data_IF_213864021911
#
_entry.id   IF_213864021911
#
_cell.length_a   1.000
_cell.length_b   1.000
_cell.length_c   1.000
_cell.angle_alpha   90.00
_cell.angle_beta   90.00
_cell.angle_gamma   90.00
#
_symmetry.space_group_name_H-M   'P 1'
#
loop_
_entity.id
_entity.type
_entity.pdbx_description
1 polymer ?
#
# COMPACT_ATOMS: atom_id res chain seq x y z
N UNK A 1 -1.77 -7.17 -6.42
CA UNK A 1 -1.97 -5.91 -6.34
C UNK A 1 -1.70 -5.61 -6.57
N UNK A 2 -2.22 -3.92 -7.62
CA UNK A 2 -1.33 -2.74 -7.66
C UNK A 2 -2.16 -1.55 -7.29
N UNK A 3 -1.16 -0.73 -6.30
CA UNK A 3 -1.24 0.49 -5.62
C UNK A 3 -0.73 1.78 -6.34
N UNK A 4 -1.22 2.76 -7.10
CA UNK A 4 -0.90 3.67 -8.10
C UNK A 4 -1.53 5.21 -6.96
N UNK A 5 -0.08 5.91 -6.61
CA UNK A 5 -0.90 7.19 -6.06
C UNK A 5 -0.93 8.26 -6.74
N UNK A 6 -1.73 9.01 -6.72
CA UNK A 6 -1.89 10.37 -7.76
C UNK A 6 -1.67 11.48 -6.38
N UNK A 7 -0.22 11.92 -6.42
CA UNK A 7 0.61 12.96 -5.77
C UNK A 7 0.14 14.49 -5.86
N UNK A 8 -0.53 14.86 -6.85
CA UNK A 8 -1.08 15.98 -7.07
C UNK A 8 -2.51 15.91 -6.16
N UNK A 9 -3.53 15.14 -6.36
CA UNK A 9 -4.72 14.92 -5.76
C UNK A 9 -4.82 14.58 -4.72
N UNK A 10 -3.94 13.83 -4.06
CA UNK A 10 -3.82 12.88 -3.25
C UNK A 10 -4.57 11.84 -3.06
N UNK A 11 -5.26 11.38 -4.32
CA UNK A 11 -6.26 10.08 -4.45
C UNK A 11 -4.85 8.96 -4.33
N UNK A 12 -5.94 7.82 -3.67
CA UNK A 12 -4.95 6.28 -3.83
C UNK A 12 -5.60 5.71 -4.56
N UNK A 13 -5.22 5.07 -5.87
CA UNK A 13 -6.23 4.21 -6.57
C UNK A 13 -5.92 2.70 -6.22
N UNK A 14 -6.09 1.93 -5.75
CA UNK A 14 -6.36 0.59 -5.50
C UNK A 14 -6.82 -0.52 -6.42
N UNK A 15 -5.99 -1.27 -7.19
CA UNK A 15 -6.15 -2.30 -8.26
C UNK A 15 -5.75 -3.41 -7.80
N UNK A 16 -7.07 -5.11 -7.97
CA UNK A 16 -6.61 -6.23 -7.58
C UNK A 16 -6.92 -6.78 -8.80
N UNK A 17 -5.98 -7.63 -9.01
CA UNK A 17 -5.98 -8.30 -10.55
C UNK A 17 -6.24 -10.12 -9.65
N UNK A 18 -7.12 -10.42 -10.19
CA UNK A 18 -7.38 -11.80 -9.46
C UNK A 18 -8.14 -12.88 -10.58
N UNK A 19 -8.36 -14.04 -10.96
CA UNK A 19 -8.92 -15.17 -12.09
C UNK A 19 -9.92 -14.38 -12.35
N UNK A 20 -10.69 -14.27 -10.99
CA UNK A 20 -12.50 -13.87 -11.55
C UNK A 20 -12.92 -12.45 -11.12
N UNK A 21 -13.65 -11.97 -11.81
CA UNK A 21 -14.28 -10.52 -11.94
C UNK A 21 -14.77 -10.20 -10.41
N UNK A 22 -15.77 -11.53 -9.61
CA UNK A 22 -16.31 -11.06 -7.97
C UNK A 22 -15.09 -11.49 -7.06
N UNK A 23 -14.35 -12.17 -7.23
CA UNK A 23 -12.97 -12.33 -6.53
C UNK A 23 -12.13 -11.23 -6.17
N UNK A 24 -11.72 -10.34 -7.54
CA UNK A 24 -11.34 -9.07 -7.42
C UNK A 24 -11.99 -7.88 -6.61
N UNK A 25 -13.25 -7.77 -7.10
CA UNK A 25 -13.89 -6.93 -6.34
C UNK A 25 -14.27 -6.98 -4.76
N UNK A 26 -14.67 -8.37 -4.32
CA UNK A 26 -14.49 -8.75 -2.93
C UNK A 26 -13.16 -8.45 -1.89
N UNK A 27 -12.08 -8.60 -2.96
CA UNK A 27 -11.10 -8.28 -2.10
C UNK A 27 -10.76 -6.62 -1.44
N UNK A 28 -11.41 -6.13 -2.74
CA UNK A 28 -11.28 -4.65 -2.91
C UNK A 28 -11.94 -3.90 -1.79
N UNK A 29 -13.17 -4.67 -1.71
CA UNK A 29 -14.21 -4.25 -0.49
C UNK A 29 -13.94 -4.35 0.39
N UNK A 30 -13.53 -5.84 0.51
CA UNK A 30 -12.72 -6.33 2.07
C UNK A 30 -11.10 -5.43 2.43
N UNK A 31 -10.18 -4.96 1.54
CA UNK A 31 -9.47 -4.14 1.50
C UNK A 31 -9.74 -2.80 2.01
N UNK A 32 -10.56 -1.76 1.71
CA UNK A 32 -11.17 -0.92 1.86
C UNK A 32 -11.64 -0.63 3.13
N UNK A 33 -12.82 -1.71 3.79
CA UNK A 33 -13.30 -1.69 5.21
C UNK A 33 -12.14 -2.06 6.25
N UNK A 34 -11.19 -3.07 5.93
CA UNK A 34 -10.38 -3.30 6.84
C UNK A 34 -9.46 -1.99 6.80
N UNK A 35 -9.07 -1.32 5.61
CA UNK A 35 -8.51 -0.15 5.68
C UNK A 35 -9.16 1.04 6.77
N UNK A 36 -10.38 1.10 6.45
CA UNK A 36 -11.08 2.31 7.19
C UNK A 36 -10.90 2.08 8.65
N UNK A 37 -11.35 0.60 9.13
CA UNK A 37 -11.20 -0.42 10.63
C UNK A 37 -10.30 0.39 11.10
N UNK A 38 -9.18 -0.12 10.53
CA UNK A 38 -7.75 0.23 10.89
C UNK A 38 -7.44 1.24 11.38
N UNK A 39 -7.76 2.99 10.53
CA UNK A 39 -7.30 3.93 10.10
C UNK A 39 -8.28 4.54 11.58
N UNK A 40 -9.85 4.43 11.77
CA UNK A 40 -10.92 4.58 12.67
C UNK A 40 -10.26 4.64 14.40
N UNK A 41 -9.46 2.83 14.50
CA UNK A 41 -9.15 2.04 15.87
C UNK A 41 -7.46 3.06 15.78
N UNK A 42 -6.60 2.64 14.95
CA UNK A 42 -4.98 3.60 15.24
C UNK A 42 -5.73 4.78 15.75
N UNK A 43 -6.78 5.84 14.78
CA UNK A 43 -6.71 7.27 15.38
C UNK A 43 -6.78 7.09 16.83
N UNK A 44 -8.60 6.13 17.10
CA UNK A 44 -8.68 6.75 18.24
C UNK A 44 -7.75 6.36 19.46
N UNK A 45 -7.28 5.56 19.11
CA UNK A 45 -5.98 5.08 19.99
C UNK A 45 -4.88 6.22 20.45
N UNK A 46 -4.27 6.62 18.37
CA UNK A 46 -3.48 8.05 18.97
C UNK A 46 -4.22 9.23 19.78
N UNK A 47 -5.29 9.65 19.13
CA UNK A 47 -6.15 10.75 20.06
C UNK A 47 -5.96 10.70 21.70
N UNK A 48 -6.43 9.51 22.17
CA UNK A 48 -6.16 9.09 23.39
C UNK A 48 -4.97 8.96 24.07
N UNK A 49 -3.93 8.28 23.34
CA UNK A 49 -2.55 8.15 24.29
C UNK A 49 -2.17 10.37 24.13
N UNK A 50 -2.33 11.20 22.71
CA UNK A 50 -2.09 12.19 23.01
C UNK A 50 -2.68 12.94 24.32
N UNK A 51 -4.16 13.02 23.96
CA UNK A 51 -4.47 13.72 25.31
C UNK A 51 -4.01 13.20 26.42
N UNK A 52 -3.54 12.09 27.23
CA UNK A 52 -3.15 11.77 28.49
C UNK A 52 -1.16 11.98 28.46
N UNK A 53 -1.17 12.55 27.41
CA UNK A 53 0.74 12.51 27.16
C UNK A 53 0.80 14.25 27.84
N UNK A 54 -1.02 15.33 27.03
CA UNK A 54 -0.68 16.83 27.17
C UNK A 54 -1.11 16.99 28.58
N UNK A 55 -1.94 16.02 29.37
CA UNK A 55 -2.60 15.81 30.20
C UNK A 55 -0.93 15.86 31.65
N UNK A 56 -0.07 14.87 31.25
CA UNK A 56 0.77 14.55 32.33
C UNK A 56 1.59 16.05 32.21
N UNK A 57 1.48 16.85 31.25
CA UNK A 57 2.89 17.71 30.90
C UNK A 57 1.99 18.72 31.26
N UNK A 58 0.97 18.96 31.72
CA UNK A 58 0.12 20.01 31.96
C UNK A 58 0.10 19.84 33.45
N UNK A 59 -0.05 18.87 34.39
CA UNK A 59 0.49 18.41 35.68
C UNK A 59 1.52 19.49 36.02
N UNK A 60 2.69 18.73 34.93
CA UNK A 60 4.01 19.18 35.16
C UNK A 60 4.59 20.45 35.36
N UNK A 61 4.01 21.08 34.35
CA UNK A 61 3.88 22.45 33.71
C UNK A 61 3.37 23.36 34.83
N UNK A 62 1.67 22.79 35.42
CA UNK A 62 1.46 23.51 36.72
C UNK A 62 2.18 23.49 38.26
N UNK A 63 3.26 22.35 37.91
CA UNK A 63 3.86 22.18 39.33
C UNK A 63 4.66 23.02 38.90
N UNK A 64 5.66 22.95 38.03
CA UNK A 64 6.44 24.04 37.87
C UNK A 64 6.22 25.51 37.75
N UNK A 65 4.79 26.20 37.18
CA UNK A 65 5.23 27.25 37.86
C UNK A 65 4.77 27.95 38.88
N UNK A 66 3.59 26.62 40.19
CA UNK A 66 4.09 27.31 41.17
C UNK A 66 5.41 27.13 42.17
N UNK A 67 6.37 26.22 42.12
CA UNK A 67 7.80 26.57 42.51
C UNK A 67 8.20 27.80 41.71
N UNK A 68 8.05 28.31 40.48
CA UNK A 68 8.70 29.88 40.57
C UNK A 68 7.64 30.82 41.21
N UNK A 69 6.43 30.58 41.03
CA UNK A 69 5.89 31.63 41.55
C UNK A 69 6.36 32.15 42.85
N UNK A 70 6.36 30.68 43.92
CA UNK A 70 6.48 30.38 45.19
C UNK A 70 8.25 30.79 45.53
N UNK A 71 9.08 31.00 44.54
CA UNK A 71 10.30 31.39 44.25
C UNK A 71 10.32 32.78 44.04
N UNK A 72 9.25 33.73 43.27
CA UNK A 72 9.48 35.24 43.48
C UNK A 72 8.73 35.48 44.93
N UNK A 73 7.41 34.86 45.67
CA UNK A 73 6.71 35.12 46.78
C UNK A 73 8.59 34.95 48.03
N UNK A 74 8.80 34.14 47.92
CA UNK A 74 10.20 34.29 49.00
C UNK A 74 11.41 35.18 48.96
N UNK A 75 11.12 35.67 47.52
CA UNK A 75 12.15 36.35 47.50
C UNK A 75 11.63 38.36 47.87
N UNK A 76 10.21 38.17 47.49
CA UNK A 76 9.57 39.67 48.24
C UNK A 76 9.16 39.08 49.65
N UNK A 77 9.04 38.05 50.52
CA UNK A 77 9.25 37.98 51.56
C UNK A 77 10.22 38.63 52.30
N UNK A 78 11.80 37.79 52.00
CA UNK A 78 13.42 37.79 52.30
C UNK A 78 13.55 40.00 52.12
N UNK A 79 12.70 40.20 51.25
CA UNK A 79 13.85 41.44 50.62
C UNK A 79 12.73 42.62 50.24
N UNK A 80 12.12 43.46 51.35
CA UNK A 80 11.34 44.21 51.36
C UNK A 80 11.65 45.49 50.79
N UNK A 81 12.82 45.93 50.66
CA UNK A 81 13.32 47.24 50.12
C UNK A 81 14.76 46.64 49.09
N UNK A 82 14.11 45.99 47.99
CA UNK A 82 15.22 45.55 47.47
C UNK A 82 15.07 46.17 45.85
N UNK A 83 14.50 47.34 46.11
CA UNK A 83 14.29 48.10 44.60
C UNK A 83 15.37 49.26 44.65
N UNK A 84 16.02 49.16 46.25
CA UNK A 84 17.44 50.40 46.05
C UNK A 84 18.09 49.60 46.11
N UNK A 85 18.60 48.15 45.35
CA UNK A 85 20.00 47.35 45.69
C UNK A 85 19.82 47.14 43.87
N UNK A 86 20.96 47.52 42.93
CA UNK A 86 20.89 46.67 41.73
C UNK A 86 21.43 44.98 41.63
N UNK A 87 22.19 45.18 42.77
CA UNK A 87 21.98 43.28 42.58
C UNK A 87 20.67 42.46 42.80
N UNK A 88 19.82 42.89 43.80
CA UNK A 88 18.63 42.34 44.06
C UNK A 88 17.66 42.30 43.01
N UNK A 89 17.63 43.97 42.11
CA UNK A 89 16.50 44.15 41.42
C UNK A 89 16.90 43.13 40.22
N UNK A 90 18.17 42.69 39.93
CA UNK A 90 18.11 41.68 38.71
C UNK A 90 17.89 40.13 39.25
N UNK A 91 18.18 40.15 40.27
CA UNK A 91 17.86 38.43 40.81
C UNK A 91 16.34 38.78 40.80
N UNK A 92 15.51 39.73 41.44
CA UNK A 92 14.01 39.60 41.26
C UNK A 92 13.80 39.56 39.62
N UNK A 93 13.91 40.11 38.44
CA UNK A 93 14.03 39.83 37.27
C UNK A 93 14.11 38.90 37.13
N UNK A 94 15.28 38.16 36.78
CA UNK A 94 15.34 37.13 36.51
C UNK A 94 14.45 35.76 37.30
N UNK A 95 14.15 36.05 38.26
CA UNK A 95 12.82 35.35 39.43
C UNK A 95 11.17 35.39 38.21
N UNK A 96 10.90 36.74 38.31
CA UNK A 96 10.02 37.45 37.48
C UNK A 96 10.12 36.73 35.68
N UNK A 97 11.19 36.56 34.96
CA UNK A 97 11.24 35.97 33.60
C UNK A 97 11.32 34.54 33.38
N UNK A 98 11.98 34.40 34.58
CA UNK A 98 11.11 32.29 34.90
C UNK A 98 9.93 31.93 34.73
N UNK A 99 9.50 33.11 36.00
CA UNK A 99 7.80 32.81 36.55
C UNK A 99 6.70 33.27 34.99
N UNK A 100 6.90 34.53 34.54
CA UNK A 100 6.53 34.34 33.08
C UNK A 100 6.78 33.20 31.84
N UNK A 101 8.40 32.36 32.23
CA UNK A 101 8.11 31.61 31.08
C UNK A 101 7.53 30.39 31.21
N UNK A 102 6.87 29.84 32.83
CA UNK A 102 6.50 28.99 32.97
C UNK A 102 5.05 28.82 33.08
N UNK A 103 4.59 30.29 32.78
CA UNK A 103 3.42 31.04 33.28
C UNK A 103 2.70 30.74 31.11
N UNK A 104 3.70 31.44 30.59
CA UNK A 104 3.48 31.01 28.95
C UNK A 104 3.32 29.66 28.66
N UNK A 105 4.59 28.65 29.21
CA UNK A 105 4.65 27.09 28.69
C UNK A 105 3.14 26.67 29.19
N UNK A 106 2.50 26.60 30.37
CA UNK A 106 1.38 25.98 30.81
C UNK A 106 0.11 26.77 29.97
N UNK A 107 -0.07 28.09 29.67
CA UNK A 107 -0.96 28.23 28.72
C UNK A 107 -0.73 27.90 27.23
N UNK A 108 -0.03 27.42 27.19
CA UNK A 108 0.16 26.76 25.59
C UNK A 108 0.03 25.41 25.52
N UNK A 109 0.41 24.81 26.91
CA UNK A 109 0.17 23.38 27.20
C UNK A 109 -1.59 22.69 27.50
N UNK A 110 -2.41 24.52 28.07
CA UNK A 110 -3.61 24.05 28.40
C UNK A 110 -4.05 24.13 26.90
N UNK A 111 -4.05 24.77 26.59
CA UNK A 111 -4.62 25.26 24.63
C UNK A 111 -4.25 24.37 24.04
N UNK A 112 -3.39 23.19 24.07
CA UNK A 112 -2.76 22.03 23.73
C UNK A 112 -3.75 20.86 23.99
N UNK A 113 -3.90 20.86 25.59
CA UNK A 113 -5.02 19.95 25.79
C UNK A 113 -6.09 20.26 25.75
N UNK A 114 -6.94 21.08 25.44
CA UNK A 114 -8.24 21.83 25.58
C UNK A 114 -8.34 21.25 23.82
N UNK A 115 -7.72 21.46 22.66
CA UNK A 115 -7.79 21.27 21.66
C UNK A 115 -7.58 19.23 21.34
N UNK A 116 -6.70 18.49 22.13
CA UNK A 116 -6.56 17.41 21.32
C UNK A 116 -7.71 16.17 22.26
N UNK A 117 -8.66 17.25 23.64
CA UNK A 117 -9.82 16.51 23.99
C UNK A 117 -10.77 17.05 23.20
N UNK A 118 -10.96 17.65 22.33
CA UNK A 118 -11.65 18.15 21.18
C UNK A 118 -11.52 17.25 20.20
N UNK A 119 -10.37 17.20 19.42
CA UNK A 119 -10.40 15.57 18.65
C UNK A 119 -10.66 14.61 18.75
N UNK A 120 -10.43 14.34 20.18
CA UNK A 120 -10.72 12.64 20.62
C UNK A 120 -12.39 12.79 20.47
N UNK A 121 -13.03 13.83 21.23
CA UNK A 121 -14.31 13.70 20.41
C UNK A 121 -14.78 13.98 19.58
N UNK A 122 -14.24 14.54 18.82
CA UNK A 122 -14.66 14.43 16.95
C UNK A 122 -14.14 13.99 16.37
N UNK A 123 -13.76 12.74 16.39
CA UNK A 123 -12.86 11.82 15.65
C UNK A 123 -14.39 11.29 15.02
N UNK A 124 -14.30 11.61 14.11
CA UNK A 124 -15.40 10.83 13.14
C UNK A 124 -14.45 11.00 11.79
N UNK A 125 -14.35 9.41 11.34
CA UNK A 125 -13.67 9.17 10.67
C UNK A 125 -14.32 9.15 8.99
N UNK A 126 -13.96 10.61 7.80
CA UNK A 126 -14.51 10.58 7.09
C UNK A 126 -13.36 9.93 5.72
N UNK A 127 -13.43 8.61 5.63
CA UNK A 127 -12.55 8.02 4.43
C UNK A 127 -13.67 8.34 3.17
N UNK A 128 -13.49 9.40 2.56
CA UNK A 128 -14.40 9.68 1.65
C UNK A 128 -14.02 9.09 0.51
N UNK A 129 -14.86 7.99 0.16
CA UNK A 129 -14.96 6.78 -1.07
C UNK A 129 -15.05 7.72 -2.40
N UNK A 130 -14.22 8.18 -3.09
CA UNK A 130 -14.73 8.62 -3.84
C UNK A 130 -15.52 8.43 -5.17
N UNK A 131 -15.07 7.21 -5.17
CA UNK A 131 -15.41 6.16 -6.80
C UNK A 131 -15.35 4.81 -5.77
N UNK A 132 -16.54 4.52 -6.06
CA UNK A 132 -16.84 2.94 -5.47
C UNK A 132 -16.32 1.90 -6.61
N UNK A 133 -15.52 0.31 -5.73
CA UNK A 133 -14.97 -0.51 -6.42
C UNK A 133 -16.16 -0.84 -7.44
N UNK A 134 -16.09 -1.41 -9.15
CA UNK A 134 -16.83 -1.55 -9.73
C UNK A 134 -16.42 -3.36 -10.52
N UNK A 135 -16.94 -3.92 -11.03
CA UNK A 135 -17.07 -5.15 -11.42
C UNK A 135 -16.13 -4.70 -12.45
N UNK A 136 -14.85 -5.54 -13.23
CA UNK A 136 -14.00 -5.03 -14.45
C UNK A 136 -15.13 -5.62 -16.02
N UNK A 137 -15.44 -4.65 -16.78
CA UNK A 137 -16.12 -5.02 -17.77
C UNK A 137 -16.02 -5.78 -18.63
N UNK A 138 -14.43 -5.98 -18.66
CA UNK A 138 -13.29 -7.19 -19.51
C UNK A 138 -12.75 -7.48 -18.92
N UNK A 139 -12.05 -8.67 -19.09
CA UNK A 139 -10.98 -9.21 -18.70
C UNK A 139 -9.54 -8.69 -19.72
N UNK A 140 -8.61 -8.49 -18.49
CA UNK A 140 -7.68 -7.40 -19.04
C UNK A 140 -6.60 -8.48 -20.43
N UNK A 141 -6.57 -7.62 -21.38
CA UNK A 141 -6.55 -8.14 -22.95
C UNK A 141 -5.12 -8.33 -23.20
N UNK A 142 -4.38 -7.97 -22.24
CA UNK A 142 -2.43 -8.16 -22.21
C UNK A 142 -1.80 -9.10 -22.88
N UNK A 143 -2.37 -10.13 -22.39
CA UNK A 143 -2.06 -11.49 -22.36
C UNK A 143 -2.52 -12.28 -24.38
N UNK A 144 -3.29 -11.83 -24.62
CA UNK A 144 -4.58 -12.09 -25.89
C UNK A 144 -3.83 -11.59 -27.06
N UNK A 145 -2.94 -10.18 -27.17
CA UNK A 145 -2.07 -9.70 -28.19
C UNK A 145 -1.01 -10.39 -28.42
N UNK A 146 -0.35 -11.18 -26.91
CA UNK A 146 1.02 -11.74 -27.51
C UNK A 146 0.54 -13.21 -27.51
N UNK A 147 -0.51 -13.55 -27.19
CA UNK A 147 -0.44 -14.95 -27.57
C UNK A 147 -1.18 -15.21 -29.29
N UNK A 148 -2.10 -14.06 -30.15
CA UNK A 148 -2.54 -13.43 -31.49
C UNK A 148 -0.86 -13.87 -31.89
N UNK A 149 -0.02 -13.04 -31.70
CA UNK A 149 1.15 -12.53 -32.16
C UNK A 149 2.08 -13.89 -32.30
N UNK A 150 2.23 -14.71 -30.79
CA UNK A 150 2.53 -15.82 -31.24
C UNK A 150 2.26 -16.67 -31.94
N UNK A 151 1.21 -16.65 -31.80
CA UNK A 151 0.20 -17.69 -32.68
C UNK A 151 0.39 -17.34 -34.52
N UNK A 152 0.51 -16.09 -34.56
CA UNK A 152 0.45 -16.04 -36.25
C UNK A 152 2.34 -15.98 -37.12
N UNK A 153 2.83 -15.71 -35.60
CA UNK A 153 4.71 -15.52 -36.27
C UNK A 153 4.76 -17.39 -35.95
N UNK A 154 4.44 -18.30 -35.79
CA UNK A 154 4.47 -19.67 -35.34
C UNK A 154 3.57 -20.46 -36.87
N UNK A 155 2.63 -19.61 -36.69
CA UNK A 155 2.05 -20.24 -37.87
C UNK A 155 2.33 -19.92 -39.61
N UNK A 156 3.19 -18.60 -39.40
CA UNK A 156 4.36 -18.49 -40.56
C UNK A 156 5.00 -18.80 -41.14
N UNK A 157 5.84 -19.38 -39.66
CA UNK A 157 6.96 -20.28 -39.74
C UNK A 157 7.20 -21.72 -40.10
N UNK A 158 5.84 -22.53 -39.80
CA UNK A 158 5.33 -23.74 -39.71
C UNK A 158 4.77 -23.48 -41.44
N UNK A 159 4.05 -22.23 -41.72
CA UNK A 159 3.74 -22.69 -43.64
C UNK A 159 4.85 -22.41 -44.08
N UNK A 160 5.72 -21.85 -43.86
CA UNK A 160 6.90 -21.17 -44.94
C UNK A 160 7.56 -22.82 -45.14
N UNK A 161 7.93 -23.31 -44.12
CA UNK A 161 8.88 -24.91 -44.15
C UNK A 161 7.75 -25.98 -44.74
N UNK A 162 6.22 -25.92 -44.51
CA UNK A 162 5.71 -26.48 -45.28
C UNK A 162 5.53 -26.66 -46.53
N UNK A 163 5.36 -24.90 -47.29
CA UNK A 163 5.79 -24.55 -48.31
C UNK A 163 6.70 -24.85 -49.09
N UNK A 164 8.08 -24.73 -48.42
CA UNK A 164 9.21 -25.34 -48.96
C UNK A 164 9.43 -26.53 -48.96
N UNK A 165 9.02 -27.68 -47.77
CA UNK A 165 8.60 -28.90 -48.13
C UNK A 165 8.31 -29.43 -49.40
N UNK A 166 6.77 -28.61 -49.13
CA UNK A 166 5.66 -29.23 -51.04
C UNK A 166 6.52 -28.91 -52.19
N UNK A 167 7.48 -28.11 -52.27
CA UNK A 167 8.18 -27.01 -53.66
C UNK A 167 9.64 -28.32 -53.74
N UNK A 168 10.00 -28.72 -52.25
CA UNK A 168 11.04 -29.62 -53.02
C UNK A 168 10.66 -31.18 -53.02
N UNK A 169 9.68 -31.33 -52.52
CA UNK A 169 8.97 -32.67 -53.19
C UNK A 169 8.14 -33.10 -54.60
N UNK A 170 7.63 -31.74 -55.21
CA UNK A 170 7.89 -31.21 -56.22
C UNK A 170 8.44 -30.96 -57.85
N UNK A 171 9.64 -30.26 -57.07
CA UNK A 171 10.72 -30.45 -57.81
C UNK A 171 11.43 -31.55 -57.76
N UNK A 172 11.64 -32.76 -57.25
CA UNK A 172 12.35 -33.69 -57.67
C UNK A 172 11.38 -34.92 -57.92
N UNK A 173 10.20 -34.23 -58.51
CA UNK A 173 9.28 -35.39 -58.93
C UNK A 173 10.03 -35.87 -60.57
N UNK A 174 11.17 -35.46 -61.02
CA UNK A 174 11.36 -36.42 -62.28
C UNK A 174 12.71 -38.00 -62.02
N UNK A 175 13.04 -38.06 -60.56
CA UNK A 175 13.57 -38.74 -60.21
C UNK A 175 13.05 -39.58 -59.11
N UNK A 176 12.55 -38.97 -58.29
CA UNK A 176 12.27 -39.48 -56.76
C UNK A 176 10.64 -39.57 -56.55
N UNK A 177 10.16 -40.57 -57.79
CA UNK A 177 8.93 -41.49 -57.33
C UNK A 177 9.15 -42.75 -56.46
N UNK A 178 10.62 -42.84 -56.30
CA UNK A 178 10.98 -43.85 -55.04
C UNK A 178 10.83 -43.48 -53.66
N UNK A 179 11.07 -42.33 -53.06
CA UNK A 179 10.78 -41.60 -52.07
C UNK A 179 9.56 -41.57 -51.67
N UNK A 180 8.58 -40.92 -52.26
CA UNK A 180 6.91 -40.86 -51.84
C UNK A 180 6.65 -42.78 -51.92
N UNK A 181 6.99 -43.28 -51.93
CA UNK A 181 6.46 -44.66 -51.25
C UNK A 181 7.37 -45.09 -50.34
N UNK A 182 8.31 -44.79 -50.22
CA UNK A 182 9.34 -44.75 -48.23
C UNK A 182 8.65 -43.98 -47.46
N UNK A 183 7.74 -42.60 -47.59
CA UNK A 183 7.32 -41.77 -47.34
C UNK A 183 5.99 -42.16 -46.67
N UNK A 184 4.74 -42.84 -47.53
CA UNK A 184 3.87 -43.55 -47.36
C UNK A 184 4.02 -45.00 -46.47
N UNK A 185 5.08 -45.55 -46.67
CA UNK A 185 5.41 -46.59 -45.27
C UNK A 185 5.19 -46.15 -43.88
N UNK A 186 6.26 -45.11 -43.78
CA UNK A 186 6.57 -44.40 -42.50
C UNK A 186 5.38 -43.89 -42.08
N UNK A 187 4.73 -43.11 -42.97
CA UNK A 187 3.15 -42.17 -41.90
C UNK A 187 2.32 -43.46 -42.06
N UNK A 188 2.06 -44.93 -42.49
CA UNK A 188 0.94 -46.14 -42.24
C UNK A 188 1.73 -46.76 -41.06
N UNK A 189 3.05 -46.55 -40.75
CA UNK A 189 3.48 -47.16 -39.47
C UNK A 189 3.25 -45.99 -38.39
N UNK A 190 3.65 -44.88 -38.50
CA UNK A 190 3.19 -43.84 -37.46
C UNK A 190 1.91 -43.32 -36.97
N UNK A 191 0.93 -43.57 -37.64
CA UNK A 191 -0.03 -43.79 -37.50
C UNK A 191 -0.77 -44.57 -36.76
N UNK A 192 -0.44 -45.74 -37.14
CA UNK A 192 -0.63 -46.67 -36.05
C UNK A 192 0.01 -46.70 -34.58
N UNK A 193 1.15 -46.42 -34.20
CA UNK A 193 1.91 -45.85 -33.35
C UNK A 193 1.19 -44.30 -32.64
N UNK A 194 0.89 -43.18 -33.27
CA UNK A 194 0.01 -42.49 -32.83
C UNK A 194 -1.37 -42.82 -32.20
N UNK A 195 -2.27 -43.79 -32.82
CA UNK A 195 -3.38 -44.35 -32.54
C UNK A 195 -3.09 -45.49 -31.47
N UNK A 196 -2.33 -45.73 -30.44
CA UNK A 196 -2.66 -46.49 -29.38
C UNK A 196 -2.26 -45.45 -28.16
N UNK A 197 -3.05 -44.58 -27.40
CA UNK A 197 -2.83 -43.76 -26.53
C UNK A 197 -2.35 -44.25 -25.55
N UNK A 198 -2.52 -45.70 -24.83
CA UNK A 198 -2.20 -46.54 -24.00
C UNK A 198 -1.20 -47.41 -23.32
N UNK A 199 -0.29 -47.04 -24.19
CA UNK A 199 0.88 -47.78 -23.77
C UNK A 199 2.15 -47.42 -22.80
N UNK A 200 2.16 -45.85 -22.96
CA UNK A 200 2.85 -44.90 -22.10
C UNK A 200 2.38 -43.97 -20.91
N UNK A 201 0.96 -45.33 -20.15
CA UNK A 201 0.64 -44.78 -19.27
C UNK A 201 0.01 -46.37 -18.42
N UNK A 202 1.05 -46.80 -17.50
CA UNK A 202 0.49 -48.38 -16.68
C UNK A 202 1.61 -49.58 -16.67
N UNK A 203 2.27 -49.00 -15.61
CA UNK A 203 2.09 -49.97 -14.26
C UNK A 203 2.33 -51.49 -14.52
N UNK A 204 4.01 -52.03 -14.41
CA UNK A 204 4.02 -53.37 -13.80
C UNK A 204 3.36 -53.17 -12.08
N UNK A 205 2.47 -54.34 -12.41
CA UNK A 205 2.47 -55.60 -11.23
C UNK A 205 1.25 -56.57 -11.89
N UNK A 206 2.38 -57.60 -11.92
CA UNK A 206 1.77 -59.08 -10.94
C UNK A 206 3.02 -60.03 -11.67
#
# INVERSE_FOLDING_TARGET
MDVAVEQRTQLVRLGVRTTSPDLSLAVVERALQLVSEFNQDQRQSQSAQERRFLGSRLGDAKQELREAEDSVARFLEQNRDFRNSPPLLFQYERLQREMTLRQTLYATLSQNFEQSRIEEVRDTPVLTVVESPQLPVRPDSRHLFFKLLLALVGGALVGVVGAFATDALLRQAPEEAAGLADFQRLWGEFRREVWRPWRLLGIGRA
#
